data_IF_244483274802
#
_entry.id   IF_244483274802
#
_cell.length_a   1.000
_cell.length_b   1.000
_cell.length_c   1.000
_cell.angle_alpha   90.00
_cell.angle_beta   90.00
_cell.angle_gamma   90.00
#
_symmetry.space_group_name_H-M   'P 1'
#
loop_
_entity.id
_entity.type
_entity.pdbx_description
1 polymer ?
#
# COMPACT_ATOMS: atom_id res chain seq x y z
N UNK A 1 2.76 16.33 8.86
CA UNK A 1 3.54 15.02 8.92
C UNK A 1 2.85 14.50 7.61
N UNK A 2 3.23 14.72 6.36
CA UNK A 2 3.12 13.85 5.21
C UNK A 2 2.65 12.83 5.37
N UNK A 3 1.46 12.53 4.41
CA UNK A 3 1.23 11.00 4.79
C UNK A 3 1.68 10.34 3.45
N UNK A 4 2.16 9.71 3.26
CA UNK A 4 2.72 8.94 2.02
C UNK A 4 1.49 9.14 0.92
N UNK A 5 1.71 9.13 -0.14
CA UNK A 5 0.57 9.23 -1.28
C UNK A 5 1.05 8.24 -2.05
N UNK A 6 -0.11 7.59 -2.17
CA UNK A 6 -0.15 6.32 -2.95
C UNK A 6 -1.28 6.66 -4.59
N UNK A 7 -0.30 5.76 -5.82
CA UNK A 7 -1.46 6.15 -6.75
C UNK A 7 -2.61 4.76 -6.66
N UNK A 8 -3.71 4.89 -7.64
CA UNK A 8 -4.83 3.58 -7.59
C UNK A 8 -5.56 4.06 -9.06
N UNK A 9 -5.59 2.89 -9.69
CA UNK A 9 -6.16 3.31 -10.83
C UNK A 9 -7.76 2.73 -11.19
N UNK A 10 -8.11 3.68 -11.59
CA UNK A 10 -9.86 3.62 -11.59
C UNK A 10 -9.85 2.49 -13.32
N UNK A 11 -10.41 1.41 -13.06
CA UNK A 11 -10.77 0.81 -14.27
C UNK A 11 -12.25 0.72 -14.75
N UNK A 12 -12.30 0.67 -16.24
CA UNK A 12 -13.64 0.48 -16.95
C UNK A 12 -13.66 -0.50 -17.69
N UNK A 13 -15.08 -0.90 -17.78
CA UNK A 13 -15.35 -1.92 -18.74
C UNK A 13 -17.04 -1.31 -19.71
N UNK A 14 -16.63 -1.49 -20.55
CA UNK A 14 -18.04 0.00 -21.16
C UNK A 14 -18.29 -0.86 -22.77
N UNK A 15 -19.42 -1.27 -22.94
CA UNK A 15 -19.84 -1.75 -24.50
C UNK A 15 -20.52 -0.07 -25.25
N UNK A 16 -20.33 0.93 -24.54
CA UNK A 16 -20.84 2.38 -25.07
C UNK A 16 -19.68 3.23 -24.99
N UNK A 17 -19.08 4.25 -25.94
CA UNK A 17 -18.51 4.81 -25.90
C UNK A 17 -18.72 6.25 -24.49
N UNK A 18 -17.81 6.64 -23.69
CA UNK A 18 -17.77 7.10 -22.26
C UNK A 18 -17.74 8.38 -22.95
N UNK A 19 -18.61 10.01 -23.04
CA UNK A 19 -18.58 10.88 -22.92
C UNK A 19 -17.94 12.11 -22.19
N UNK A 20 -18.59 11.00 -20.44
CA UNK A 20 -18.27 12.44 -19.72
C UNK A 20 -18.20 11.00 -18.48
N UNK A 21 -17.63 11.55 -17.05
CA UNK A 21 -17.79 10.54 -15.87
C UNK A 21 -17.74 11.68 -14.93
N UNK A 22 -18.68 11.15 -13.36
CA UNK A 22 -18.37 11.66 -12.28
C UNK A 22 -18.39 10.48 -11.41
N UNK A 23 -17.53 10.59 -10.37
CA UNK A 23 -17.37 9.54 -8.87
C UNK A 23 -17.49 10.31 -7.98
N UNK A 24 -17.70 10.05 -6.31
CA UNK A 24 -16.87 10.06 -5.23
C UNK A 24 -16.14 9.07 -4.79
N UNK A 25 -15.18 9.33 -4.12
CA UNK A 25 -14.34 8.25 -3.79
C UNK A 25 -14.29 8.21 -2.04
N UNK A 26 -14.71 7.11 -1.84
CA UNK A 26 -14.81 6.82 -0.22
C UNK A 26 -13.76 6.10 0.52
N UNK A 27 -13.38 6.23 1.72
CA UNK A 27 -12.27 5.76 2.52
C UNK A 27 -10.91 6.33 2.40
N UNK A 28 -10.14 7.03 1.07
CA UNK A 28 -9.49 7.72 1.07
C UNK A 28 -9.95 9.11 0.45
N UNK A 29 -8.46 10.49 0.95
CA UNK A 29 -8.60 11.20 0.49
C UNK A 29 -7.84 11.50 -1.21
N UNK A 30 -8.59 11.82 -1.98
CA UNK A 30 -8.15 12.18 -3.71
C UNK A 30 -7.63 13.53 -3.60
N UNK A 31 -5.90 13.36 -4.01
CA UNK A 31 -5.34 14.75 -4.14
C UNK A 31 -4.84 15.22 -5.81
N UNK A 32 -5.57 14.26 -6.58
CA UNK A 32 -5.01 14.30 -7.48
C UNK A 32 -5.24 12.98 -8.53
N UNK A 33 -6.01 13.52 -10.15
CA UNK A 33 -6.56 12.39 -10.64
C UNK A 33 -5.88 13.20 -12.50
N UNK A 34 -5.46 11.91 -13.27
CA UNK A 34 -4.78 12.15 -14.29
C UNK A 34 -4.76 10.72 -14.90
N UNK A 35 -4.18 10.85 -16.11
CA UNK A 35 -3.62 9.17 -16.65
C UNK A 35 -4.85 8.56 -17.79
N UNK A 36 -4.31 7.26 -17.96
CA UNK A 36 -5.55 6.86 -18.16
C UNK A 36 -6.34 6.46 -19.45
N UNK A 37 -7.31 6.30 -20.11
CA UNK A 37 -7.73 6.83 -21.43
C UNK A 37 -8.35 8.02 -21.30
N UNK A 38 -8.92 8.41 -19.89
CA UNK A 38 -9.22 10.34 -19.60
C UNK A 38 -8.51 10.96 -20.61
N UNK A 39 -7.23 10.49 -20.50
CA UNK A 39 -6.17 11.63 -20.98
C UNK A 39 -5.84 11.28 -22.57
N UNK A 40 -6.01 10.13 -22.45
CA UNK A 40 -5.76 10.03 -23.79
C UNK A 40 -7.22 10.12 -24.81
N UNK A 41 -7.66 10.11 -24.17
CA UNK A 41 -9.07 11.08 -25.23
C UNK A 41 -8.87 12.41 -25.00
N UNK A 42 -8.03 13.00 -24.45
CA UNK A 42 -7.89 14.49 -23.97
C UNK A 42 -9.14 14.82 -22.85
N UNK A 43 -9.30 14.49 -22.27
CA UNK A 43 -10.81 14.60 -21.22
C UNK A 43 -9.72 15.88 -20.52
N UNK A 44 -10.22 16.76 -20.01
CA UNK A 44 -10.33 17.24 -18.81
C UNK A 44 -11.02 16.96 -17.26
N UNK A 45 -9.34 16.00 -16.86
CA UNK A 45 -9.69 15.62 -15.62
C UNK A 45 -9.99 16.52 -14.14
N UNK A 46 -10.87 16.70 -13.17
CA UNK A 46 -11.11 17.88 -12.14
C UNK A 46 -10.79 16.86 -10.68
N UNK A 47 -10.69 17.39 -9.72
CA UNK A 47 -10.99 16.85 -8.30
C UNK A 47 -10.78 17.93 -7.53
N UNK A 48 -12.10 17.26 -6.70
CA UNK A 48 -12.38 18.37 -5.23
C UNK A 48 -13.11 17.86 -4.27
N UNK A 49 -13.21 17.99 -2.95
CA UNK A 49 -14.33 16.61 -2.15
C UNK A 49 -14.16 15.35 -2.12
N UNK A 50 -12.94 15.00 -2.73
CA UNK A 50 -13.13 13.09 -3.52
C UNK A 50 -13.84 12.87 -4.39
N UNK A 51 -13.86 14.08 -5.07
CA UNK A 51 -15.35 13.81 -6.13
C UNK A 51 -14.62 13.96 -7.41
N UNK A 52 -14.24 12.62 -8.24
CA UNK A 52 -13.42 12.94 -9.76
C UNK A 52 -14.66 13.47 -10.99
N UNK A 53 -14.05 14.26 -11.61
CA UNK A 53 -15.37 14.80 -12.79
C UNK A 53 -14.16 14.78 -14.11
N UNK A 54 -14.55 13.52 -15.20
CA UNK A 54 -14.00 13.66 -16.77
C UNK A 54 -15.05 14.19 -17.65
N UNK A 55 -14.59 15.09 -18.68
CA UNK A 55 -15.28 15.49 -19.33
C UNK A 55 -14.35 15.79 -20.64
N UNK A 56 -14.62 16.16 -22.09
CA UNK A 56 -14.64 16.50 -23.01
C UNK A 56 -14.98 17.97 -23.46
N UNK A 57 -13.66 19.31 -23.57
CA UNK A 57 -14.52 20.30 -24.17
C UNK A 57 -14.19 20.28 -25.67
N UNK A 58 -13.67 19.12 -26.23
CA UNK A 58 -13.69 18.99 -27.91
C UNK A 58 -15.19 17.98 -28.18
N UNK A 59 -15.39 17.57 -27.14
CA UNK A 59 -16.15 16.41 -27.94
C UNK A 59 -15.85 14.83 -28.23
N UNK A 60 -14.71 15.11 -27.76
CA UNK A 60 -14.11 13.21 -27.43
C UNK A 60 -15.31 12.67 -26.81
N UNK A 61 -14.58 11.65 -27.17
CA UNK A 61 -14.86 10.25 -26.31
C UNK A 61 -13.98 9.09 -26.14
N UNK A 62 -13.99 8.40 -24.97
CA UNK A 62 -13.12 7.43 -24.48
C UNK A 62 -13.76 5.96 -25.15
N UNK A 63 -13.21 5.34 -25.81
CA UNK A 63 -13.49 4.25 -26.55
C UNK A 63 -14.55 3.61 -25.79
N UNK A 64 -15.48 2.59 -26.34
CA UNK A 64 -16.31 1.08 -25.53
C UNK A 64 -14.73 0.52 -25.91
N UNK A 65 -15.11 -0.43 -24.65
CA UNK A 65 -13.85 -1.20 -24.46
C UNK A 65 -13.60 -1.30 -22.80
N UNK A 66 -12.24 -1.70 -22.49
CA UNK A 66 -11.80 -2.31 -21.06
C UNK A 66 -10.82 -1.79 -20.78
N UNK A 67 -10.32 -0.99 -19.73
CA UNK A 67 -9.33 -0.58 -19.18
C UNK A 67 -9.19 0.66 -18.41
N UNK A 68 -7.71 1.37 -17.76
CA UNK A 68 -7.90 2.37 -17.14
C UNK A 68 -8.29 3.62 -17.39
N UNK A 69 -9.06 3.58 -16.80
CA UNK A 69 -10.25 5.39 -17.04
C UNK A 69 -9.10 6.40 -16.67
N UNK A 70 -8.72 6.44 -15.52
CA UNK A 70 -8.22 7.85 -15.19
C UNK A 70 -7.33 6.90 -13.52
N UNK A 71 -6.31 7.50 -13.35
CA UNK A 71 -5.35 7.20 -12.35
C UNK A 71 -5.29 8.62 -11.47
N UNK A 72 -5.70 8.20 -10.07
CA UNK A 72 -5.69 9.27 -8.77
C UNK A 72 -4.43 8.87 -7.59
N UNK A 73 -4.38 10.02 -7.22
CA UNK A 73 -3.09 10.41 -6.66
C UNK A 73 -4.45 10.30 -5.47
N UNK A 74 -3.62 9.68 -4.00
CA UNK A 74 -4.69 9.59 -3.48
C UNK A 74 -3.54 9.66 -1.81
N UNK A 75 -4.24 10.01 -0.68
CA UNK A 75 -3.81 9.84 0.39
C UNK A 75 -4.19 9.35 1.79
N UNK A 76 -3.95 9.00 2.69
CA UNK A 76 -4.70 8.01 3.71
C UNK A 76 -4.90 6.73 3.13
N UNK A 77 -4.24 5.51 4.17
CA UNK A 77 -4.80 3.85 4.23
C UNK A 77 -5.96 4.10 4.65
N UNK A 78 -7.06 3.00 3.60
CA UNK A 78 -7.91 2.32 4.05
C UNK A 78 -8.95 1.75 2.43
N UNK A 79 -10.61 1.06 2.55
CA UNK A 79 -10.92 0.59 1.62
C UNK A 79 -11.55 2.07 0.95
N UNK A 80 -10.53 1.73 -0.30
CA UNK A 80 -11.47 2.83 -1.08
C UNK A 80 -12.18 2.33 -2.56
N UNK A 81 -13.28 2.97 -2.24
CA UNK A 81 -14.50 2.49 -2.94
C UNK A 81 -15.08 3.91 -3.68
N UNK A 82 -15.79 3.91 -4.95
CA UNK A 82 -16.32 4.51 -5.45
C UNK A 82 -17.75 4.40 -5.19
N UNK A 83 -18.25 5.46 -5.36
CA UNK A 83 -19.91 5.96 -5.32
C UNK A 83 -20.50 6.72 -6.12
N UNK A 84 -21.66 7.06 -6.16
CA UNK A 84 -22.45 8.07 -6.78
C UNK A 84 -21.62 8.41 -8.41
N UNK A 85 -21.16 6.99 -8.59
CA UNK A 85 -21.00 6.79 -10.07
C UNK A 85 -21.84 7.02 -11.33
N UNK A 86 -21.52 8.30 -12.18
CA UNK A 86 -22.43 9.08 -13.39
C UNK A 86 -21.37 8.81 -14.31
N UNK A 87 -22.39 8.14 -15.60
CA UNK A 87 -21.10 8.03 -16.86
C UNK A 87 -21.99 8.89 -18.14
N UNK A 88 -21.62 8.86 -18.96
CA UNK A 88 -22.69 9.74 -19.50
C UNK A 88 -22.12 9.07 -21.30
N UNK A 89 -23.12 9.20 -22.25
CA UNK A 89 -23.01 9.26 -23.48
C UNK A 89 -22.50 10.30 -24.41
N UNK A 90 -22.35 10.79 -25.40
CA UNK A 90 -22.15 11.68 -26.45
C UNK A 90 -23.61 12.43 -26.52
N UNK A 91 -24.57 11.39 -26.31
CA UNK A 91 -25.89 12.17 -26.27
C UNK A 91 -26.82 12.83 -24.90
N UNK A 92 -25.42 12.79 -24.05
CA UNK A 92 -26.06 12.99 -22.49
C UNK A 92 -26.54 12.32 -22.18
N UNK A 93 -27.28 10.89 -22.37
CA UNK A 93 -27.69 9.99 -21.82
C UNK A 93 -26.77 9.50 -20.95
N UNK A 94 -27.70 9.32 -19.62
CA UNK A 94 -26.98 8.00 -18.54
C UNK A 94 -26.64 6.64 -19.18
N UNK A 95 -25.21 6.12 -19.33
CA UNK A 95 -24.58 4.56 -19.27
C UNK A 95 -24.87 4.18 -18.15
N UNK A 96 -25.70 2.99 -17.79
CA UNK A 96 -26.14 2.31 -16.87
C UNK A 96 -24.58 1.34 -16.17
N UNK A 97 -24.23 1.88 -15.35
CA UNK A 97 -23.70 1.44 -14.27
C UNK A 97 -23.32 0.38 -13.52
N UNK A 98 -22.18 -0.61 -12.64
CA UNK A 98 -22.13 -1.22 -11.57
C UNK A 98 -20.82 -0.95 -10.89
N UNK A 99 -20.88 -0.74 -9.64
CA UNK A 99 -19.41 -0.96 -9.25
C UNK A 99 -19.21 -2.25 -8.72
N UNK A 100 -18.07 -2.95 -9.03
CA UNK A 100 -17.28 -4.10 -9.04
C UNK A 100 -16.42 -3.72 -8.09
N UNK A 101 -15.84 -3.93 -7.03
CA UNK A 101 -14.83 -3.78 -5.88
C UNK A 101 -14.65 -2.78 -5.19
N UNK A 102 -14.55 -2.54 -4.50
CA UNK A 102 -13.86 -1.77 -3.44
C UNK A 102 -12.86 -2.58 -2.77
N UNK A 103 -11.82 -1.51 -4.09
CA UNK A 103 -10.05 -2.54 -3.18
C UNK A 103 -9.43 -1.63 -2.25
N UNK A 104 -9.35 -2.41 -1.64
CA UNK A 104 -7.99 -1.77 -0.56
C UNK A 104 -7.15 -1.30 -1.24
N UNK A 105 -7.11 0.46 -0.91
CA UNK A 105 -5.61 0.78 -1.09
C UNK A 105 -4.57 0.72 0.02
N UNK A 106 -3.49 -0.10 -0.62
CA UNK A 106 -2.16 -0.61 0.02
C UNK A 106 -1.41 0.90 -0.63
N UNK A 107 -0.74 1.69 0.62
CA UNK A 107 -0.25 2.79 0.29
C UNK A 107 1.08 2.27 -0.84
N UNK A 108 1.71 3.13 -1.74
CA UNK A 108 2.38 3.27 -2.37
C UNK A 108 3.89 2.71 -1.80
N UNK A 109 4.07 2.16 -1.18
CA UNK A 109 5.37 1.73 -0.27
C UNK A 109 5.29 0.86 0.41
N UNK A 110 3.71 -0.29 0.40
CA UNK A 110 3.65 -1.35 1.14
C UNK A 110 3.62 -2.27 0.45
N UNK A 111 4.41 -2.75 -0.52
CA UNK A 111 4.17 -3.61 -1.37
C UNK A 111 4.70 -5.35 -0.94
N UNK A 112 3.65 -5.40 0.39
CA UNK A 112 3.03 -6.10 1.41
C UNK A 112 1.62 -6.32 2.01
N UNK A 113 0.98 -7.30 0.50
CA UNK A 113 -0.22 -7.96 0.98
C UNK A 113 -0.48 -8.55 2.44
N UNK A 114 0.48 -8.79 3.16
CA UNK A 114 0.28 -9.18 4.55
C UNK A 114 0.43 -8.95 5.63
N UNK A 115 0.76 -7.24 5.19
CA UNK A 115 0.87 -5.91 6.31
C UNK A 115 2.31 -6.81 7.26
N UNK A 116 2.94 -7.65 6.89
CA UNK A 116 3.83 -8.24 8.05
C UNK A 116 5.52 -7.57 7.20
N UNK A 117 6.07 -6.88 7.77
CA UNK A 117 7.58 -6.64 7.31
C UNK A 117 8.44 -7.61 8.12
N UNK A 118 9.25 -7.76 8.06
CA UNK A 118 10.28 -8.48 8.58
C UNK A 118 11.52 -6.65 9.63
N UNK A 119 12.05 -6.93 10.36
CA UNK A 119 13.24 -6.16 10.98
C UNK A 119 13.76 -5.26 9.78
N UNK A 120 14.33 -6.28 8.33
CA UNK A 120 14.92 -4.98 7.51
C UNK A 120 13.67 -4.53 6.37
N UNK A 121 12.69 -4.25 7.09
CA UNK A 121 11.68 -3.39 5.93
C UNK A 121 11.00 -4.88 4.62
N UNK A 122 11.95 -5.84 4.57
CA UNK A 122 10.99 -6.68 3.77
C UNK A 122 9.94 -7.24 4.00
N UNK A 123 9.03 -7.75 3.08
CA UNK A 123 7.15 -8.16 2.70
C UNK A 123 7.63 -9.60 3.63
N UNK A 124 6.87 -10.06 4.19
CA UNK A 124 7.11 -11.84 4.74
C UNK A 124 8.30 -11.95 4.91
N UNK A 125 9.64 -11.66 4.83
CA UNK A 125 10.92 -11.70 5.17
C UNK A 125 10.70 -12.58 6.40
N UNK A 126 12.13 -13.13 6.41
CA UNK A 126 12.73 -14.20 7.64
C UNK A 126 13.64 -13.77 8.70
N UNK A 127 13.97 -12.20 7.79
CA UNK A 127 15.09 -11.68 9.17
C UNK A 127 14.72 -11.10 10.50
N UNK A 128 15.22 -11.38 11.58
CA UNK A 128 15.08 -11.25 12.99
C UNK A 128 15.79 -10.80 13.52
N UNK A 129 15.85 -9.62 14.62
CA UNK A 129 16.37 -8.96 15.19
C UNK A 129 17.49 -9.97 16.17
N UNK A 130 18.53 -9.92 16.00
CA UNK A 130 19.69 -10.73 17.14
C UNK A 130 19.41 -9.74 18.37
N UNK A 131 20.21 -10.30 19.54
CA UNK A 131 19.85 -10.17 21.00
C UNK A 131 20.65 -9.03 20.72
N UNK A 132 21.42 -7.97 19.99
CA UNK A 132 21.98 -6.80 20.21
C UNK A 132 21.25 -5.92 19.57
N UNK A 133 19.70 -5.98 19.12
CA UNK A 133 19.06 -5.35 18.16
C UNK A 133 19.51 -5.19 16.60
N UNK A 134 20.32 -5.84 16.23
CA UNK A 134 20.51 -5.82 15.14
C UNK A 134 19.75 -6.68 13.90
N UNK A 135 19.03 -6.19 12.89
CA UNK A 135 18.40 -7.10 12.15
C UNK A 135 19.24 -7.69 11.41
N UNK A 136 19.07 -9.16 11.17
CA UNK A 136 19.50 -9.58 10.48
C UNK A 136 21.30 -10.08 11.00
N UNK A 137 21.19 -9.57 11.76
CA UNK A 137 22.57 -9.68 13.02
C UNK A 137 22.70 -11.41 13.29
N UNK A 138 23.96 -11.75 13.68
CA UNK A 138 24.27 -12.93 14.45
C UNK A 138 24.77 -12.96 15.67
N UNK A 139 24.24 -12.06 16.18
CA UNK A 139 24.82 -12.09 17.93
C UNK A 139 23.50 -13.32 18.98
N UNK A 140 24.23 -13.87 19.52
CA UNK A 140 23.22 -14.83 20.13
C UNK A 140 23.93 -14.60 21.32
N UNK A 141 22.58 -15.25 22.59
CA UNK A 141 22.95 -15.01 23.90
C UNK A 141 23.49 -16.40 24.08
N UNK A 142 24.37 -15.76 25.04
CA UNK A 142 25.28 -17.07 25.82
C UNK A 142 24.93 -18.04 26.61
N UNK A 143 25.14 -19.00 27.17
CA UNK A 143 24.24 -19.59 28.12
C UNK A 143 24.14 -18.92 29.51
N UNK A 144 24.93 -17.65 29.75
CA UNK A 144 24.63 -17.10 30.81
C UNK A 144 23.48 -16.27 30.45
N UNK A 145 22.44 -15.90 29.48
CA UNK A 145 22.03 -14.84 28.79
C UNK A 145 22.26 -13.75 28.33
N UNK A 146 23.65 -13.62 28.77
CA UNK A 146 24.11 -12.37 27.69
C UNK A 146 24.86 -12.33 26.31
N UNK A 147 24.23 -11.24 25.73
CA UNK A 147 24.21 -11.11 24.12
C UNK A 147 25.64 -11.02 24.08
N UNK A 148 25.91 -12.01 23.15
CA UNK A 148 27.36 -11.63 22.37
C UNK A 148 28.37 -12.38 23.81
N UNK A 149 27.87 -12.94 24.95
CA UNK A 149 29.05 -13.26 25.78
C UNK A 149 29.88 -14.35 25.40
N UNK A 150 30.72 -14.40 26.76
CA UNK A 150 31.54 -15.23 26.38
C UNK A 150 31.20 -16.62 27.54
N UNK A 151 30.53 -16.56 28.32
CA UNK A 151 30.07 -17.63 28.95
C UNK A 151 30.29 -17.32 30.72
N UNK A 152 31.43 -16.23 30.54
CA UNK A 152 32.45 -16.03 32.05
C UNK A 152 31.45 -15.17 32.85
N UNK A 153 30.08 -14.54 32.66
CA UNK A 153 29.42 -13.87 33.85
C UNK A 153 28.83 -15.07 35.01
N UNK A 154 28.19 -16.52 34.05
CA UNK A 154 27.95 -16.92 35.29
C UNK A 154 28.85 -18.40 35.31
N UNK A 155 29.57 -18.49 34.80
CA UNK A 155 30.70 -19.44 35.09
C UNK A 155 30.79 -19.77 36.59
N UNK A 156 30.79 -20.64 36.96
CA UNK A 156 31.35 -21.02 38.86
C UNK A 156 33.18 -21.28 38.18
N UNK A 157 33.66 -22.10 39.57
CA UNK A 157 35.16 -21.59 39.47
C UNK A 157 36.06 -23.30 38.85
N UNK A 158 35.07 -23.66 38.20
CA UNK A 158 35.53 -24.88 36.89
C UNK A 158 35.63 -23.99 36.01
N UNK A 159 34.68 -23.27 35.56
CA UNK A 159 34.92 -22.37 34.16
C UNK A 159 33.78 -22.78 33.52
N UNK A 160 32.88 -23.72 34.50
CA UNK A 160 31.58 -24.42 33.51
C UNK A 160 30.47 -23.25 33.52
N UNK A 161 29.31 -22.46 32.63
CA UNK A 161 28.43 -22.23 32.90
C UNK A 161 27.17 -22.39 33.62
N UNK A 162 26.63 -21.62 34.28
CA UNK A 162 26.06 -21.94 35.15
C UNK A 162 26.11 -23.33 36.29
N UNK A 163 27.55 -23.03 36.49
CA UNK A 163 27.69 -24.71 37.23
C UNK A 163 27.52 -24.08 38.72
N UNK A 164 27.60 -25.19 39.68
CA UNK A 164 27.67 -25.70 41.07
C UNK A 164 28.72 -25.88 41.35
N UNK A 165 29.79 -25.35 40.77
CA UNK A 165 31.10 -26.04 42.11
C UNK A 165 31.61 -24.55 42.54
N UNK A 166 31.55 -24.53 43.88
CA UNK A 166 32.23 -23.69 45.07
C UNK A 166 33.40 -23.38 45.07
N UNK A 167 34.58 -25.03 45.02
CA UNK A 167 35.37 -24.66 45.20
C UNK A 167 36.64 -24.68 44.25
N UNK A 168 36.94 -23.47 44.34
CA UNK A 168 38.13 -23.32 43.50
C UNK A 168 39.38 -23.44 43.97
N UNK A 169 40.57 -24.33 43.53
CA UNK A 169 41.78 -24.46 43.69
C UNK A 169 42.82 -23.88 43.26
N UNK A 170 43.21 -22.64 43.54
CA UNK A 170 44.46 -22.13 43.08
C UNK A 170 45.90 -23.06 42.98
#
# INVERSE_FOLDING_TARGET
PDQPGGSVEVYYNSDTPIAGFQFHVAGVDVTGAGGGAAEAAGFTVSTGNNTVLGFSLQGTTIPAGEGVLVVLDVTGGGDACLTDVILSDSAGSAIDQTVEDCTSIVEAGDDCPSGNYDCAGVCDGDAVEDCAGECGGSAANDECGVCGGDNSSCADCAGVPNGDSVICWD
#
